data_IF_474860690474
#
_entry.id   IF_474860690474
#
_cell.length_a   1.000
_cell.length_b   1.000
_cell.length_c   1.000
_cell.angle_alpha   90.00
_cell.angle_beta   90.00
_cell.angle_gamma   90.00
#
_symmetry.space_group_name_H-M   'P 1'
#
loop_
_entity.id
_entity.type
_entity.pdbx_description
1 polymer ?
#
# COMPACT_ATOMS: atom_id res chain seq x y z
N UNK A 1 13.66 10.06 12.93
CA UNK A 1 13.26 10.93 12.14
C UNK A 1 12.10 11.67 12.75
N UNK A 2 11.75 13.10 12.28
CA UNK A 2 10.67 13.57 12.28
C UNK A 2 9.58 13.40 11.54
N UNK A 3 8.68 13.00 11.89
CA UNK A 3 7.58 12.81 10.56
C UNK A 3 6.41 13.71 11.67
N UNK A 4 5.83 14.67 11.13
CA UNK A 4 4.84 15.82 11.08
C UNK A 4 3.71 14.84 11.03
N UNK A 5 2.55 15.10 11.72
CA UNK A 5 1.33 14.54 11.91
C UNK A 5 1.23 13.53 11.02
N UNK A 6 1.85 12.22 10.76
CA UNK A 6 1.88 11.10 9.83
C UNK A 6 0.49 10.44 10.00
N UNK A 7 0.30 9.79 8.45
CA UNK A 7 -0.83 8.83 8.59
C UNK A 7 0.02 7.39 8.61
N UNK A 8 -0.10 6.19 8.34
CA UNK A 8 0.30 4.90 7.90
C UNK A 8 -0.33 4.75 6.38
N UNK A 9 -0.23 4.67 5.38
CA UNK A 9 -1.08 3.87 4.20
C UNK A 9 -0.36 2.48 4.12
N UNK A 10 -1.12 1.56 4.01
CA UNK A 10 -0.21 0.13 3.88
C UNK A 10 -1.14 -0.27 2.38
N UNK A 11 -0.34 -0.05 1.33
CA UNK A 11 -0.66 -0.80 0.16
C UNK A 11 -0.57 -2.01 -0.15
N UNK A 12 -2.31 -2.23 -0.49
CA UNK A 12 -2.43 -3.84 -1.12
C UNK A 12 -2.02 -5.19 -0.50
N UNK A 13 -1.62 -4.65 0.87
CA UNK A 13 -1.47 -5.96 1.74
C UNK A 13 -2.61 -6.87 1.81
N UNK A 14 -3.30 -7.28 1.02
CA UNK A 14 -4.45 -8.28 1.03
C UNK A 14 -4.42 -9.87 0.54
N UNK A 15 -5.07 -10.47 1.09
CA UNK A 15 -5.43 -12.10 0.62
C UNK A 15 -4.61 -12.80 -0.65
N UNK A 16 -5.75 -11.92 -1.66
CA UNK A 16 -5.45 -11.84 -3.69
C UNK A 16 -4.54 -11.41 -3.68
N UNK A 17 -3.44 -10.67 -3.33
CA UNK A 17 -2.58 -9.41 -3.49
C UNK A 17 -1.44 -10.03 -3.15
N UNK A 18 -0.49 -10.47 -1.58
CA UNK A 18 0.32 -11.20 -0.96
C UNK A 18 -0.15 -12.22 -0.04
N UNK A 19 -1.53 -12.31 -0.03
CA UNK A 19 -1.44 -13.91 0.46
C UNK A 19 -1.91 -15.27 0.12
N UNK A 20 -2.69 -15.85 0.58
CA UNK A 20 -3.15 -17.27 0.77
C UNK A 20 -3.94 -17.17 -0.81
N UNK A 21 -4.51 -16.68 -1.49
CA UNK A 21 -5.43 -16.83 -2.43
C UNK A 21 -4.71 -15.80 -3.84
N UNK A 22 -3.77 -15.52 -3.86
CA UNK A 22 -2.91 -14.34 -4.46
C UNK A 22 -3.02 -15.59 -6.12
N UNK A 23 -2.50 -14.49 -7.11
CA UNK A 23 -2.08 -15.02 -7.99
C UNK A 23 -0.79 -14.86 -8.76
N UNK A 24 0.12 -13.98 -7.66
CA UNK A 24 0.98 -13.19 -7.75
C UNK A 24 2.02 -14.05 -6.70
N UNK A 25 3.01 -15.73 -7.17
CA UNK A 25 3.49 -15.95 -5.86
C UNK A 25 5.14 -15.49 -6.16
N UNK A 26 5.47 -15.10 -6.96
CA UNK A 26 7.05 -14.40 -6.69
C UNK A 26 6.81 -13.44 -6.00
N UNK A 27 5.73 -12.25 -5.90
CA UNK A 27 5.66 -11.38 -5.30
C UNK A 27 5.43 -11.24 -3.51
N UNK A 28 4.99 -12.97 -3.35
CA UNK A 28 4.46 -13.52 -1.99
C UNK A 28 6.22 -13.99 -1.25
N UNK A 29 6.78 -14.40 -2.55
CA UNK A 29 8.63 -14.84 -2.38
C UNK A 29 9.42 -13.64 -2.13
N UNK A 30 9.17 -12.56 -2.45
CA UNK A 30 9.73 -11.45 -2.12
C UNK A 30 9.05 -10.76 -0.82
N UNK A 31 7.75 -10.75 -0.61
CA UNK A 31 7.46 -10.27 0.72
C UNK A 31 8.15 -11.07 1.72
N UNK A 32 8.05 -12.67 1.73
CA UNK A 32 8.66 -13.64 2.87
C UNK A 32 10.41 -13.58 2.78
N UNK A 33 10.97 -12.78 1.71
CA UNK A 33 12.18 -13.16 1.83
C UNK A 33 12.58 -11.76 2.54
N UNK A 34 12.18 -10.40 1.91
CA UNK A 34 12.48 -9.30 2.78
C UNK A 34 11.39 -8.82 4.45
N UNK A 35 11.08 -10.11 4.95
CA UNK A 35 10.32 -9.53 6.02
C UNK A 35 8.96 -8.73 5.92
N UNK A 36 8.75 -8.22 5.19
CA UNK A 36 7.47 -7.06 4.38
C UNK A 36 6.29 -7.15 5.76
N UNK A 37 5.88 -8.34 6.21
CA UNK A 37 4.71 -8.41 6.59
C UNK A 37 5.41 -8.31 8.11
N UNK A 38 5.88 -8.98 8.72
CA UNK A 38 6.18 -9.54 10.00
C UNK A 38 7.10 -7.40 10.17
N UNK A 39 7.87 -6.89 9.17
CA UNK A 39 8.06 -5.17 9.46
C UNK A 39 6.98 -4.53 9.45
N UNK A 40 5.82 -4.71 8.40
CA UNK A 40 4.73 -3.64 8.66
C UNK A 40 3.95 -3.70 9.75
N UNK A 41 3.89 -5.10 10.53
CA UNK A 41 3.27 -5.36 11.55
C UNK A 41 3.85 -4.60 12.82
N UNK A 42 4.94 -4.88 12.60
CA UNK A 42 5.70 -3.79 13.79
C UNK A 42 5.56 -2.19 13.86
N UNK A 43 5.63 -1.54 12.38
CA UNK A 43 4.91 -0.32 12.06
C UNK A 43 3.91 -0.01 12.73
N UNK A 44 3.01 -1.02 12.14
CA UNK A 44 1.55 -1.16 12.64
C UNK A 44 1.39 -0.84 13.58
N UNK A 45 1.94 -1.79 14.50
CA UNK A 45 1.63 -1.72 16.23
C UNK A 45 2.25 -0.47 16.73
N UNK A 46 3.45 0.07 15.94
CA UNK A 46 4.15 1.31 17.23
C UNK A 46 3.48 2.73 16.53
N UNK A 47 2.56 2.62 15.50
CA UNK A 47 1.72 3.68 15.16
C UNK A 47 0.20 3.84 16.02
N UNK A 48 -0.74 2.78 16.36
CA UNK A 48 -1.52 2.58 16.92
C UNK A 48 -1.43 2.93 18.29
N UNK A 49 -0.26 2.04 18.87
CA UNK A 49 0.34 2.88 19.95
C UNK A 49 0.52 4.41 20.33
N UNK A 50 0.99 4.70 19.65
CA UNK A 50 0.78 6.40 18.95
C UNK A 50 -0.12 6.82 19.04
N UNK A 51 -1.47 6.57 18.59
CA UNK A 51 -2.66 7.12 18.39
C UNK A 51 -2.60 7.71 17.20
N UNK A 52 -1.73 7.04 15.99
CA UNK A 52 -1.58 7.73 14.46
C UNK A 52 -2.60 6.47 13.69
N UNK A 53 -3.44 7.38 12.71
CA UNK A 53 -4.22 6.78 11.90
C UNK A 53 -3.51 6.33 10.76
N UNK A 54 -3.86 4.79 10.38
CA UNK A 54 -3.63 3.44 9.99
C UNK A 54 -4.53 3.34 8.93
N UNK A 55 -4.49 3.37 7.92
CA UNK A 55 -5.46 3.37 6.72
C UNK A 55 -4.52 2.54 5.31
N UNK A 56 -5.44 1.65 5.16
CA UNK A 56 -5.43 0.16 4.61
C UNK A 56 -5.88 1.02 2.94
N UNK A 57 -5.10 0.54 1.90
CA UNK A 57 -5.24 1.13 0.81
C UNK A 57 -5.27 0.03 0.00
N UNK A 58 -6.72 -0.53 -0.47
CA UNK A 58 -6.90 -1.54 -0.89
C UNK A 58 -7.73 -1.31 -2.47
N UNK A 59 -7.54 -2.65 -3.49
CA UNK A 59 -7.79 -2.45 -4.45
C UNK A 59 -9.26 -3.73 -4.39
N UNK A 60 -10.24 -3.64 -5.43
CA UNK A 60 -11.74 -4.62 -5.48
C UNK A 60 -11.97 -4.22 -6.87
N UNK A 61 -12.43 -5.13 -7.30
CA UNK A 61 -13.49 -5.27 -8.34
C UNK A 61 -14.90 -5.07 -8.37
N UNK A 62 -15.66 -4.95 -8.66
CA UNK A 62 -17.67 -4.49 -8.70
C UNK A 62 -17.91 -5.80 -9.76
N UNK A 63 -18.87 -6.76 -9.40
CA UNK A 63 -19.21 -7.16 -10.53
C UNK A 63 -19.45 -7.13 -11.41
N UNK A 64 -20.30 -5.49 -12.15
CA UNK A 64 -20.62 -5.30 -12.61
C UNK A 64 -19.26 -4.01 -13.36
N UNK A 65 -18.44 -3.73 -12.17
CA UNK A 65 -17.38 -3.43 -13.14
C UNK A 65 -17.69 -2.19 -13.32
N UNK A 66 -18.75 -1.48 -12.56
CA UNK A 66 -18.86 0.10 -12.21
C UNK A 66 -17.46 0.49 -11.42
N UNK A 67 -16.92 2.30 -11.79
CA UNK A 67 -15.91 2.65 -11.46
C UNK A 67 -14.34 2.10 -11.64
N UNK A 68 -14.70 1.08 -12.58
CA UNK A 68 -13.23 0.51 -13.37
C UNK A 68 -12.81 1.32 -15.11
N UNK A 69 -11.88 1.63 -15.23
CA UNK A 69 -12.22 1.25 -16.81
C UNK A 69 -11.22 0.12 -17.11
N UNK A 70 -11.64 -0.74 -17.84
CA UNK A 70 -11.13 -2.20 -18.26
C UNK A 70 -10.53 -2.81 -19.08
N UNK A 71 -10.08 -1.17 -19.86
CA UNK A 71 -9.46 -1.67 -21.44
C UNK A 71 -8.42 -0.51 -21.60
N UNK A 72 -8.26 0.42 -20.71
CA UNK A 72 -7.04 1.24 -21.22
C UNK A 72 -5.68 1.13 -20.28
N UNK A 73 -5.58 -0.61 -19.81
CA UNK A 73 -4.34 -0.69 -18.96
C UNK A 73 -3.82 -2.45 -19.70
N UNK A 74 -2.71 -2.77 -19.97
CA UNK A 74 -2.98 -4.05 -20.17
C UNK A 74 -2.73 -5.04 -18.99
N UNK A 75 -2.04 -4.61 -18.15
CA UNK A 75 -1.90 -5.15 -16.85
C UNK A 75 -3.06 -5.82 -16.59
N UNK A 76 -4.02 -4.62 -16.49
CA UNK A 76 -5.41 -4.46 -15.94
C UNK A 76 -6.33 -5.52 -16.67
N UNK A 77 -5.89 -5.34 -18.05
CA UNK A 77 -7.05 -6.61 -19.06
C UNK A 77 -6.75 -7.63 -18.87
N UNK A 78 -5.53 -8.32 -18.49
CA UNK A 78 -4.67 -9.60 -18.04
C UNK A 78 -5.47 -9.92 -16.87
N UNK A 79 -5.32 -8.90 -16.19
CA UNK A 79 -5.91 -9.89 -14.59
C UNK A 79 -7.72 -9.66 -14.72
N UNK A 80 -8.15 -9.36 -15.08
CA UNK A 80 -9.90 -9.22 -15.66
C UNK A 80 -9.82 -10.36 -17.05
N UNK A 81 -9.16 -10.68 -17.22
CA UNK A 81 -9.66 -12.23 -18.15
C UNK A 81 -10.41 -13.29 -16.64
N UNK A 82 -10.01 -13.69 -15.72
CA UNK A 82 -10.74 -13.95 -14.67
C UNK A 82 -11.91 -13.27 -14.14
N UNK A 83 -12.91 -13.55 -14.53
CA UNK A 83 -14.00 -12.86 -13.96
C UNK A 83 -13.79 -12.69 -11.82
N UNK A 84 -13.71 -13.44 -11.90
CA UNK A 84 -13.43 -13.64 -10.08
C UNK A 84 -12.33 -13.10 -9.47
N UNK A 85 -11.46 -12.39 -10.20
CA UNK A 85 -10.11 -11.83 -9.48
C UNK A 85 -10.56 -10.43 -8.88
N UNK A 86 -10.41 -10.44 -7.55
CA UNK A 86 -10.16 -9.42 -6.87
C UNK A 86 -11.86 -8.77 -6.75
N UNK A 87 -12.89 -9.89 -6.56
CA UNK A 87 -14.29 -9.16 -6.45
C UNK A 87 -14.37 -8.74 -5.23
N UNK A 88 -15.16 -7.57 -4.97
CA UNK A 88 -15.81 -7.52 -3.77
C UNK A 88 -16.83 -8.32 -3.13
N UNK A 89 -16.69 -8.59 -1.90
CA UNK A 89 -17.51 -9.48 -1.13
C UNK A 89 -17.12 -10.51 -0.71
N UNK A 90 -15.55 -10.79 -1.60
CA UNK A 90 -14.62 -11.99 -1.60
C UNK A 90 -13.55 -12.50 -0.51
N UNK A 91 -13.06 -13.17 -0.22
CA UNK A 91 -11.94 -13.10 0.99
C UNK A 91 -10.82 -12.73 -0.04
N UNK A 92 -10.87 -12.61 -0.91
CA UNK A 92 -9.27 -12.05 -2.20
C UNK A 92 -9.22 -10.88 -1.82
N UNK A 93 -10.36 -10.11 -1.46
CA UNK A 93 -10.11 -8.80 -1.23
C UNK A 93 -9.39 -8.17 0.01
N UNK A 94 -10.16 -9.06 1.44
CA UNK A 94 -9.78 -9.12 2.51
C UNK A 94 -7.88 -8.69 2.77
N UNK A 95 -7.69 -7.35 3.87
CA UNK A 95 -6.51 -7.19 4.36
C UNK A 95 -6.11 -8.36 4.88
N UNK A 96 -4.99 -8.84 4.85
CA UNK A 96 -3.61 -10.02 5.73
C UNK A 96 -4.65 -9.89 7.14
N UNK A 97 -4.67 -10.67 7.84
CA UNK A 97 -5.27 -10.57 9.35
C UNK A 97 -3.78 -10.30 10.40
N UNK A 98 -3.06 -10.64 10.08
CA UNK A 98 -2.12 -10.18 10.42
C UNK A 98 -1.72 -9.22 10.70
N UNK A 99 -2.23 -7.83 9.79
CA UNK A 99 -1.98 -6.50 9.70
C UNK A 99 -2.96 -5.48 9.98
N UNK A 100 -4.08 -6.29 10.05
CA UNK A 100 -5.79 -5.67 10.28
C UNK A 100 -6.09 -5.73 11.62
N UNK A 101 -6.40 -4.32 12.51
CA UNK A 101 -7.03 -4.35 13.53
C UNK A 101 -8.18 -3.75 13.44
N UNK A 102 -9.03 -3.91 14.60
CA UNK A 102 -10.37 -3.09 14.79
C UNK A 102 -9.65 -1.59 14.95
N UNK A 103 -10.98 -0.67 13.98
CA UNK A 103 -10.73 1.17 14.06
C UNK A 103 -9.60 1.46 13.05
N UNK A 104 -8.71 0.50 12.66
CA UNK A 104 -8.13 0.92 11.35
C UNK A 104 -9.38 1.02 9.41
N UNK A 105 -8.65 2.36 9.26
CA UNK A 105 -9.56 2.80 8.10
C UNK A 105 -8.92 2.19 7.05
N UNK A 106 -10.13 2.19 5.65
CA UNK A 106 -9.80 1.76 4.53
C UNK A 106 -10.03 2.50 3.55
N UNK A 107 -9.12 2.75 2.67
CA UNK A 107 -9.42 3.52 1.18
C UNK A 107 -9.64 2.40 0.16
N UNK A 108 -10.84 2.14 -0.46
CA UNK A 108 -11.24 1.23 -1.51
C UNK A 108 -11.28 1.57 -2.45
N UNK A 109 -10.40 1.41 -3.69
CA UNK A 109 -10.78 1.80 -4.80
C UNK A 109 -10.94 0.86 -6.05
N UNK A 110 -11.39 0.98 -6.96
CA UNK A 110 -12.09 0.01 -8.20
C UNK A 110 -11.12 0.35 -9.65
N UNK A 111 -10.16 0.87 -9.62
CA UNK A 111 -9.31 1.23 -10.61
C UNK A 111 -7.98 1.88 -10.51
N UNK A 112 -7.00 1.74 -11.22
CA UNK A 112 -5.83 2.14 -11.30
C UNK A 112 -4.89 1.97 -10.02
N UNK A 113 -3.64 2.34 -9.89
CA UNK A 113 -2.67 1.89 -9.41
C UNK A 113 -2.69 2.72 -7.90
N UNK A 114 -2.44 3.97 -7.88
CA UNK A 114 -3.01 5.23 -7.16
C UNK A 114 -3.51 5.02 -6.35
N UNK A 115 -3.51 4.99 -4.78
CA UNK A 115 -4.79 4.53 -3.86
C UNK A 115 -5.78 6.28 -3.77
N UNK A 116 -5.34 7.25 -4.50
CA UNK A 116 -5.33 8.46 -4.00
C UNK A 116 -6.80 9.03 -5.09
N UNK A 117 -6.67 8.62 -6.86
CA UNK A 117 -7.39 9.18 -7.89
C UNK A 117 -8.70 8.07 -7.51
N UNK A 118 -10.05 8.96 -7.39
CA UNK A 118 -11.04 8.18 -7.68
C UNK A 118 -11.53 7.50 -6.05
N UNK A 119 -11.00 8.31 -4.92
CA UNK A 119 -11.05 7.56 -3.76
C UNK A 119 -11.30 9.04 -2.56
N UNK A 120 -11.85 8.52 -1.86
CA UNK A 120 -11.85 9.28 -0.16
C UNK A 120 -10.44 9.83 0.28
N UNK A 121 -9.47 9.23 -0.27
CA UNK A 121 -8.18 9.11 0.85
C UNK A 121 -7.71 10.27 0.82
N UNK A 122 -7.71 11.98 -0.04
CA UNK A 122 -7.26 12.65 0.16
C UNK A 122 -8.06 13.53 1.43
N UNK A 123 -8.82 13.28 1.12
CA UNK A 123 -10.21 13.90 2.07
C UNK A 123 -10.45 13.55 3.20
N UNK A 124 -10.22 12.25 3.26
CA UNK A 124 -10.03 11.50 4.53
C UNK A 124 -8.36 12.18 5.41
N UNK A 125 -7.07 12.14 4.62
CA UNK A 125 -6.16 12.48 5.39
C UNK A 125 -6.11 14.05 5.70
N UNK A 126 -6.59 14.52 4.94
CA UNK A 126 -6.93 16.32 5.18
C UNK A 126 -7.63 16.25 6.60
N UNK A 127 -9.29 15.63 6.77
CA UNK A 127 -9.91 16.35 7.54
C UNK A 127 -9.05 15.40 8.99
N UNK A 128 -8.61 14.74 8.83
CA UNK A 128 -7.58 14.32 9.95
C UNK A 128 -6.55 14.93 10.44
N UNK A 129 -6.23 16.29 9.83
CA UNK A 129 -5.04 17.36 9.90
C UNK A 129 -3.48 16.26 9.78
N UNK A 130 -3.50 15.70 8.32
CA UNK A 130 -2.32 15.01 8.10
C UNK A 130 -1.50 15.79 7.11
N UNK A 131 -0.38 15.39 7.50
CA UNK A 131 0.41 16.47 6.43
C UNK A 131 1.82 15.74 5.48
N UNK A 132 1.72 14.70 6.46
CA UNK A 132 3.07 13.95 5.75
C UNK A 132 2.26 11.80 5.78
N UNK A 133 3.12 11.35 4.87
CA UNK A 133 2.29 9.63 4.74
C UNK A 133 3.62 9.07 4.77
N UNK A 134 3.34 7.93 5.93
CA UNK A 134 4.20 6.49 5.93
C UNK A 134 3.84 5.74 4.70
N UNK A 135 4.40 5.13 4.23
CA UNK A 135 4.11 4.24 3.31
C UNK A 135 4.71 3.16 3.10
N UNK A 136 3.82 2.04 3.32
CA UNK A 136 4.70 0.83 3.19
C UNK A 136 3.91 -0.33 2.55
N UNK A 137 4.08 -1.32 2.31
CA UNK A 137 3.31 -2.67 1.39
C UNK A 137 3.56 -2.85 -0.19
N UNK A 138 2.54 -3.55 -1.03
CA UNK A 138 3.58 -3.57 -2.37
C UNK A 138 2.13 -2.82 -3.50
N UNK A 139 2.77 -3.03 -4.64
CA UNK A 139 4.52 -3.38 -5.33
C UNK A 139 5.07 -1.84 -5.51
N UNK A 140 6.59 -2.64 -5.47
CA UNK A 140 7.49 -1.04 -6.01
C UNK A 140 7.60 -1.08 -7.40
N UNK A 141 6.77 -1.69 -8.36
CA UNK A 141 6.78 -1.72 -9.69
C UNK A 141 5.43 -0.88 -9.98
N UNK A 142 4.64 -0.95 -9.42
CA UNK A 142 3.34 0.50 -9.40
C UNK A 142 2.80 1.07 -8.16
N UNK A 143 2.24 0.14 -7.63
CA UNK A 143 1.21 0.68 -6.28
C UNK A 143 2.50 1.74 -5.40
N UNK A 144 3.47 1.48 -4.68
CA UNK A 144 4.45 2.40 -4.18
C UNK A 144 4.58 3.82 -4.22
N UNK A 145 5.35 3.53 -6.07
CA UNK A 145 5.37 4.80 -7.10
C UNK A 145 4.58 5.39 -6.98
N UNK A 146 3.15 4.52 -7.69
CA UNK A 146 2.15 5.67 -8.15
C UNK A 146 1.60 6.27 -6.47
N UNK A 147 1.47 5.80 -5.39
CA UNK A 147 0.97 6.80 -4.07
C UNK A 147 2.48 7.55 -3.65
N UNK A 148 3.42 7.33 -4.03
CA UNK A 148 4.45 8.41 -3.40
C UNK A 148 4.52 9.49 -4.38
N UNK A 149 4.40 9.53 -5.67
CA UNK A 149 3.82 10.30 -6.72
C UNK A 149 2.57 11.51 -6.60
N UNK A 150 1.94 10.10 -6.20
CA UNK A 150 0.42 11.56 -6.38
C UNK A 150 0.63 11.97 -4.70
N UNK A 151 0.71 11.48 -3.55
CA UNK A 151 0.96 12.15 -2.22
C UNK A 151 1.87 13.11 -2.11
N UNK A 152 3.04 13.21 -3.32
CA UNK A 152 4.13 14.55 -3.03
C UNK A 152 3.17 15.76 -4.14
N UNK A 153 2.46 15.41 -5.02
CA UNK A 153 1.75 16.58 -5.93
C UNK A 153 0.71 16.95 -5.30
N UNK A 154 0.17 16.11 -4.12
CA UNK A 154 -0.74 16.76 -3.38
C UNK A 154 0.00 17.37 -2.07
N UNK A 155 0.90 17.04 -2.14
CA UNK A 155 2.00 18.40 -1.02
C UNK A 155 1.79 17.33 0.25
N UNK A 156 1.91 16.08 -0.04
CA UNK A 156 1.85 15.36 1.56
C UNK A 156 3.94 15.11 1.33
N UNK A 157 4.03 15.16 2.32
CA UNK A 157 5.54 14.47 2.51
C UNK A 157 5.49 12.99 2.71
N UNK A 158 6.49 12.30 1.97
CA UNK A 158 6.63 10.85 1.79
C UNK A 158 7.67 10.73 2.32
N UNK A 159 7.13 9.47 3.55
CA UNK A 159 8.06 8.25 3.68
C UNK A 159 7.76 6.77 3.14
N UNK A 160 8.53 6.11 2.72
CA UNK A 160 8.76 5.01 2.53
C UNK A 160 9.56 4.20 3.46
N UNK A 161 8.60 2.86 4.07
CA UNK A 161 9.49 1.84 5.12
C UNK A 161 10.23 1.01 3.89
N UNK A 162 11.26 1.08 4.11
CA UNK A 162 12.55 0.54 2.67
C UNK A 162 12.63 -1.12 2.96
N UNK A 163 12.63 -1.82 4.13
CA UNK A 163 12.44 -3.12 4.17
C UNK A 163 10.92 -3.66 5.36
N UNK A 164 9.45 -2.69 4.40
CA UNK A 164 8.01 -3.56 4.60
C UNK A 164 7.83 -2.92 2.93
N UNK A 165 8.22 -2.56 2.25
CA UNK A 165 7.89 -2.73 0.93
C UNK A 165 8.76 -3.65 -0.25
N UNK A 166 7.87 -4.50 -1.01
CA UNK A 166 8.22 -5.41 -2.05
C UNK A 166 7.89 -4.54 -3.61
N UNK A 167 8.71 -5.83 -4.54
CA UNK A 167 8.31 -5.67 -6.04
C UNK A 167 9.00 -7.13 -7.09
N UNK A 168 9.03 -7.35 -7.89
CA UNK A 168 9.57 -8.20 -8.95
C UNK A 168 9.61 -7.58 -9.76
N UNK A 169 10.74 -7.85 -10.95
CA UNK A 169 11.85 -8.94 -10.24
C UNK A 169 12.46 -8.12 -9.47
N UNK A 170 13.26 -8.89 -8.73
CA UNK A 170 14.26 -7.55 -7.30
C UNK A 170 14.88 -6.90 -7.64
N UNK A 171 16.04 -7.37 -8.61
CA UNK A 171 16.47 -5.83 -9.30
C UNK A 171 15.71 -4.62 -9.55
N UNK A 172 14.57 -5.42 -10.23
CA UNK A 172 14.15 -4.10 -10.90
C UNK A 172 13.71 -3.41 -9.44
N UNK A 173 12.86 -4.01 -8.38
CA UNK A 173 12.38 -3.37 -7.27
C UNK A 173 13.65 -2.71 -6.61
N UNK A 174 14.36 -3.36 -6.48
CA UNK A 174 15.91 -2.49 -5.98
C UNK A 174 16.07 -1.17 -6.47
N UNK A 175 16.19 -1.02 -7.79
CA UNK A 175 16.38 0.09 -9.04
C UNK A 175 15.29 1.20 -8.25
N UNK A 176 14.12 0.89 -8.37
CA UNK A 176 13.14 1.83 -8.56
C UNK A 176 13.07 2.14 -6.79
N UNK A 177 12.91 1.41 -5.86
CA UNK A 177 13.34 1.76 -4.35
C UNK A 177 14.38 3.20 -4.19
N UNK A 178 15.48 2.51 -4.79
CA UNK A 178 16.90 3.58 -5.27
C UNK A 178 16.98 4.67 -6.09
N UNK A 179 16.04 4.78 -7.31
CA UNK A 179 16.26 5.72 -8.36
C UNK A 179 14.60 6.18 -8.28
N UNK A 180 13.58 5.39 -8.03
CA UNK A 180 12.53 6.49 -7.57
C UNK A 180 12.18 7.09 -6.67
N UNK A 181 11.86 5.72 -5.58
CA UNK A 181 11.50 6.59 -4.31
C UNK A 181 12.26 7.11 -3.66
N UNK A 182 13.20 6.90 -3.76
CA UNK A 182 14.64 8.05 -3.35
C UNK A 182 14.54 9.36 -3.97
N UNK A 183 13.68 9.93 -4.94
CA UNK A 183 13.76 11.14 -5.12
C UNK A 183 12.25 11.63 -4.46
N UNK A 184 11.59 10.46 -4.31
CA UNK A 184 10.27 11.24 -3.85
C UNK A 184 10.08 11.29 -2.45
N UNK A 185 10.38 10.25 -2.03
CA UNK A 185 10.53 10.26 -0.52
C UNK A 185 11.62 9.59 0.33
N UNK A 186 11.07 10.40 1.64
CA UNK A 186 12.57 9.58 2.70
C UNK A 186 12.57 8.21 3.17
N UNK A 187 13.67 7.44 2.60
CA UNK A 187 13.33 5.83 3.24
C UNK A 187 14.03 5.69 4.22
N UNK A 188 12.89 4.59 5.43
CA UNK A 188 13.43 5.10 6.54
C UNK A 188 13.59 3.00 6.52
N UNK A 189 14.13 2.93 7.89
CA UNK A 189 13.48 1.25 7.98
C UNK A 189 12.86 1.18 9.02
N UNK A 190 12.10 0.09 9.34
CA UNK A 190 11.14 -0.02 10.39
C UNK A 190 11.05 0.30 11.80
N UNK A 191 12.41 -0.58 11.89
CA UNK A 191 13.30 -0.26 13.56
C UNK A 191 13.44 1.63 14.00
N UNK A 192 13.00 2.55 12.79
CA UNK A 192 13.69 3.42 12.97
C UNK A 192 12.45 4.32 13.59
N UNK A 193 11.70 4.11 12.65
CA UNK A 193 10.06 4.53 12.74
C UNK A 193 9.83 4.09 14.16
N UNK A 194 9.51 2.93 14.59
CA UNK A 194 8.95 2.17 15.80
C UNK A 194 10.07 2.85 17.27
N UNK A 195 11.24 3.41 17.26
CA UNK A 195 11.98 3.81 18.18
C UNK A 195 11.57 5.51 17.80
N UNK A 196 11.02 5.72 16.93
CA UNK A 196 10.58 7.04 16.74
C UNK A 196 9.09 7.64 17.67
N UNK A 197 7.97 6.45 17.30
CA UNK A 197 6.71 6.84 18.08
C UNK A 197 6.66 5.60 19.73
N UNK A 198 8.01 5.42 20.02
CA UNK A 198 7.88 4.50 21.18
C UNK A 198 8.79 5.46 22.35
#
# INVERSE_FOLDING_TARGET
VRVERPAVLVMEMQRGVVGDLTKFPELVAACTRHDVVPNAARVLNAARAAGLPVIHCTAAFRPDRAGSHTGNCPFIISLLKDPAHMLEGTPAVEVLPELREDGDLESRRHHGFSPFTGTSLDMTLRSLGVTSVVAMGVSLNLGIPGLALEAVNLGYRVTVVKDAVAGIPEDYAKAVLRNTIGLLATRVAAADLVGAWT
#
